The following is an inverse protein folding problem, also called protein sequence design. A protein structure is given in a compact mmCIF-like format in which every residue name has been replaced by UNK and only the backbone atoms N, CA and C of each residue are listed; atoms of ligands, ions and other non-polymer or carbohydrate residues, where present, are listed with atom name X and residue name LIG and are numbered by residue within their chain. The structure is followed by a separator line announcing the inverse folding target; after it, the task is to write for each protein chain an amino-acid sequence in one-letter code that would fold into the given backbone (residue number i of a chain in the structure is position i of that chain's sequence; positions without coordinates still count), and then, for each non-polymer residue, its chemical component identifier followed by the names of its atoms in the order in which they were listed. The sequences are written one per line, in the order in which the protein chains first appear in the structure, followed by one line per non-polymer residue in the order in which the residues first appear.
data_IF_391717881762
#
_entry.id   IF_391717881762
#
_cell.length_a   1.000
_cell.length_b   1.000
_cell.length_c   1.000
_cell.angle_alpha   90.00
_cell.angle_beta   90.00
_cell.angle_gamma   90.00
#
_symmetry.space_group_name_H-M   'P 1'
#
loop_
_entity.id
_entity.type
_entity.pdbx_description
1 polymer ?
#
# COMPACT_ATOMS: atom_id res chain seq x y z
N UNK A 1 18.37 21.89 -7.11
CA UNK A 1 18.16 20.49 -7.28
C UNK A 1 18.77 19.77 -6.76
N UNK A 2 19.81 19.21 -6.91
CA UNK A 2 20.55 17.77 -5.58
C UNK A 2 20.65 18.21 -4.37
N UNK A 3 21.06 19.72 -4.11
CA UNK A 3 21.32 19.83 -2.81
C UNK A 3 19.99 20.09 -2.28
N UNK A 4 18.80 20.66 -2.76
CA UNK A 4 17.51 20.44 -2.25
C UNK A 4 17.41 19.36 -2.04
N UNK A 5 17.10 18.22 -3.05
CA UNK A 5 16.67 16.94 -2.41
C UNK A 5 17.65 16.67 -1.28
N UNK A 6 18.97 16.78 -0.89
CA UNK A 6 19.45 16.26 0.06
C UNK A 6 19.15 17.01 1.42
N UNK A 7 18.69 18.82 1.15
CA UNK A 7 18.26 19.23 2.51
C UNK A 7 16.72 18.60 2.67
N UNK A 8 16.20 17.92 1.56
CA UNK A 8 14.59 17.61 2.09
C UNK A 8 14.73 16.16 2.35
N UNK A 9 15.85 15.52 1.98
CA UNK A 9 16.22 14.25 2.02
C UNK A 9 16.38 13.89 3.95
N UNK A 10 17.19 15.00 4.53
CA UNK A 10 17.72 15.16 5.69
C UNK A 10 16.55 15.31 6.42
N UNK A 11 16.01 16.95 6.11
CA UNK A 11 15.09 17.41 7.36
C UNK A 11 13.56 16.16 7.18
N UNK A 12 13.34 15.36 6.41
CA UNK A 12 12.15 14.71 6.41
C UNK A 12 12.80 13.55 7.38
N UNK A 13 13.78 12.52 7.15
CA UNK A 13 14.46 11.64 7.97
C UNK A 13 15.02 11.79 9.29
N UNK A 14 15.06 13.14 9.87
CA UNK A 14 15.72 13.37 11.14
C UNK A 14 14.29 13.63 11.78
N UNK A 15 13.42 13.18 11.06
CA UNK A 15 11.70 13.19 11.94
C UNK A 15 11.19 11.43 12.02
N UNK A 16 12.15 10.55 11.52
CA UNK A 16 11.81 9.06 11.61
C UNK A 16 12.54 8.69 12.91
N UNK A 17 12.05 7.84 13.88
CA UNK A 17 12.48 6.82 15.01
C UNK A 17 13.42 6.29 14.30
N UNK A 18 14.78 5.97 15.15
CA UNK A 18 15.41 5.69 14.92
C UNK A 18 16.45 5.66 13.20
N UNK A 19 16.29 6.76 12.75
CA UNK A 19 16.88 6.98 11.75
C UNK A 19 18.41 6.97 11.59
N UNK A 20 19.14 6.02 10.80
CA UNK A 20 20.82 6.46 10.69
C UNK A 20 20.92 6.70 9.41
N UNK A 21 21.69 7.64 9.41
CA UNK A 21 22.28 8.40 8.51
C UNK A 21 23.00 7.46 7.57
N UNK A 22 22.77 7.33 6.25
CA UNK A 22 24.13 7.01 5.36
C UNK A 22 23.88 6.87 4.14
N UNK A 23 24.99 7.45 3.56
CA UNK A 23 25.83 7.75 2.37
C UNK A 23 25.02 7.68 1.08
N UNK A 24 24.86 5.94 1.41
CA UNK A 24 23.82 5.19 -0.16
C UNK A 24 22.71 5.64 -0.18
N UNK A 25 22.25 6.54 0.94
CA UNK A 25 20.61 6.60 0.82
C UNK A 25 20.60 8.00 0.07
N UNK A 26 21.50 8.56 0.28
CA UNK A 26 21.70 9.72 -0.86
C UNK A 26 21.75 10.23 -2.67
N UNK A 27 22.89 8.66 -2.34
CA UNK A 27 23.50 8.53 -3.71
C UNK A 27 22.23 7.58 -4.61
N UNK A 28 21.39 6.92 -3.96
CA UNK A 28 20.36 6.14 -4.39
C UNK A 28 19.41 7.26 -4.68
N UNK A 29 18.85 8.00 -3.79
CA UNK A 29 18.08 9.57 -4.09
C UNK A 29 18.18 10.10 -5.01
N UNK A 30 19.57 10.31 -5.27
CA UNK A 30 19.92 11.46 -6.50
C UNK A 30 19.82 10.47 -8.03
N UNK A 31 20.32 9.19 -8.01
CA UNK A 31 20.07 8.04 -9.04
C UNK A 31 18.38 8.16 -9.49
N UNK A 32 17.86 7.95 -8.58
CA UNK A 32 16.55 7.55 -8.94
C UNK A 32 15.46 9.16 -8.89
N UNK A 33 16.07 10.74 -8.72
CA UNK A 33 15.84 11.75 -9.12
C UNK A 33 16.06 12.24 -10.61
N UNK A 34 18.00 11.79 -10.81
CA UNK A 34 17.49 11.75 -12.34
C UNK A 34 17.84 11.42 -12.89
N UNK A 35 16.58 10.04 -12.74
CA UNK A 35 16.44 9.26 -13.57
C UNK A 35 14.87 9.43 -14.41
N UNK A 36 14.20 10.34 -13.22
CA UNK A 36 12.60 10.14 -12.93
C UNK A 36 13.04 11.85 -14.22
N UNK A 37 13.87 12.58 -14.12
CA UNK A 37 14.33 13.94 -14.70
C UNK A 37 14.52 13.84 -16.06
N UNK A 38 15.26 12.69 -16.25
CA UNK A 38 15.54 12.35 -17.83
C UNK A 38 14.76 11.63 -18.05
N UNK A 39 13.73 10.80 -17.83
CA UNK A 39 12.94 9.89 -18.47
C UNK A 39 13.95 8.43 -18.67
N UNK A 40 14.91 7.92 -17.90
CA UNK A 40 15.29 7.23 -18.36
C UNK A 40 15.63 6.01 -16.84
N UNK A 41 15.52 4.90 -17.51
CA UNK A 41 15.08 3.59 -16.13
C UNK A 41 17.01 3.35 -15.60
N UNK A 42 16.49 2.90 -14.01
CA UNK A 42 18.13 3.49 -13.51
C UNK A 42 17.49 1.50 -12.45
N UNK A 43 18.68 0.92 -13.04
CA UNK A 43 18.99 -0.34 -11.87
C UNK A 43 19.35 0.29 -10.81
N UNK A 44 18.81 0.01 -9.69
CA UNK A 44 19.84 0.28 -8.45
C UNK A 44 19.92 -1.14 -7.41
N UNK A 45 21.01 -1.48 -7.34
CA UNK A 45 21.03 -2.84 -6.06
C UNK A 45 21.40 -2.21 -4.95
N UNK A 46 20.78 -2.38 -4.05
CA UNK A 46 20.78 -1.73 -2.52
C UNK A 46 20.52 -3.00 -1.65
N UNK A 47 21.75 -3.10 -0.55
CA UNK A 47 21.70 -4.16 0.53
C UNK A 47 20.36 -3.87 1.27
N UNK A 48 20.19 -4.98 2.11
CA UNK A 48 19.21 -4.62 3.35
C UNK A 48 19.28 -4.09 3.98
N UNK A 49 18.38 -3.71 4.57
CA UNK A 49 18.82 -2.37 6.15
C UNK A 49 19.36 -1.07 5.26
N UNK A 50 19.50 -0.57 4.36
CA UNK A 50 19.93 0.61 3.41
C UNK A 50 18.85 1.38 3.89
N UNK A 51 17.62 1.93 4.32
CA UNK A 51 16.80 2.82 4.23
C UNK A 51 16.11 2.70 2.84
N UNK A 52 16.29 1.85 2.37
CA UNK A 52 16.33 2.01 0.37
C UNK A 52 14.27 2.88 0.48
N UNK A 53 13.42 2.55 0.92
CA UNK A 53 12.23 2.96 1.10
C UNK A 53 12.22 4.47 0.56
N UNK A 54 12.77 5.40 1.86
CA UNK A 54 12.82 6.79 1.77
C UNK A 54 13.88 7.18 0.24
N UNK A 55 14.66 6.36 0.27
CA UNK A 55 15.60 6.61 -0.88
C UNK A 55 14.59 6.71 -2.18
N UNK A 56 13.38 5.84 -2.82
CA UNK A 56 13.06 6.13 -3.32
C UNK A 56 12.12 7.05 -3.59
N UNK A 57 11.10 6.95 -2.12
CA UNK A 57 9.97 8.11 -1.97
C UNK A 57 9.96 9.32 -2.27
N UNK A 58 11.07 9.77 -1.35
CA UNK A 58 11.39 11.20 -1.18
C UNK A 58 11.55 11.67 -2.91
N UNK A 59 12.33 11.33 -3.41
CA UNK A 59 12.69 11.93 -4.83
C UNK A 59 11.23 11.56 -5.31
N UNK A 60 10.58 10.85 -5.73
CA UNK A 60 9.34 10.54 -6.34
C UNK A 60 8.25 11.59 -5.89
N UNK A 61 7.86 12.00 -4.84
CA UNK A 61 7.64 12.84 -3.85
C UNK A 61 8.07 14.69 -4.13
N UNK A 62 8.96 14.34 -4.40
CA UNK A 62 9.38 15.45 -4.85
C UNK A 62 9.11 16.33 -6.08
N UNK A 63 9.43 15.24 -6.58
CA UNK A 63 9.26 15.53 -8.32
C UNK A 63 7.75 15.39 -8.67
N UNK A 64 6.73 15.19 -7.56
CA UNK A 64 5.60 15.68 -7.41
C UNK A 64 4.24 15.53 -8.66
N UNK A 65 4.71 13.47 -9.22
CA UNK A 65 4.00 13.56 -10.64
C UNK A 65 3.54 12.38 -9.94
N UNK A 66 2.30 11.28 -10.70
CA UNK A 66 1.42 10.40 -10.16
C UNK A 66 2.33 9.05 -10.41
N UNK A 67 3.03 8.50 -9.25
CA UNK A 67 4.22 7.71 -9.14
C UNK A 67 3.43 6.01 -8.73
N UNK A 68 3.62 5.03 -9.28
CA UNK A 68 3.45 3.71 -9.35
C UNK A 68 4.64 3.24 -8.17
N UNK A 69 4.64 2.52 -7.03
CA UNK A 69 5.45 1.87 -6.34
C UNK A 69 4.89 0.25 -6.42
N UNK A 70 5.67 -0.57 -7.44
CA UNK A 70 5.45 -1.83 -7.11
C UNK A 70 6.41 -2.58 -5.85
N UNK A 71 6.05 -3.67 -5.39
CA UNK A 71 6.89 -4.24 -4.20
C UNK A 71 6.12 -6.08 -4.88
N UNK A 72 7.34 -6.68 -4.10
CA UNK A 72 7.40 -8.84 -4.61
C UNK A 72 5.73 -8.97 -3.89
N UNK A 73 5.24 -8.40 -2.64
CA UNK A 73 4.38 -9.17 -1.63
C UNK A 73 3.48 -7.91 -1.20
N UNK A 74 2.11 -8.89 -1.00
CA UNK A 74 1.20 -7.80 -0.36
C UNK A 74 1.49 -7.54 0.96
N UNK A 75 2.46 -7.73 1.86
CA UNK A 75 2.95 -7.59 3.25
C UNK A 75 3.75 -6.29 3.13
N UNK A 76 4.77 -6.50 2.24
CA UNK A 76 5.61 -5.30 1.66
C UNK A 76 4.96 -3.87 1.40
N UNK A 77 3.37 -4.30 0.55
CA UNK A 77 2.36 -3.30 0.08
C UNK A 77 2.48 -2.65 1.29
N UNK A 78 1.48 -3.38 2.41
CA UNK A 78 1.27 -3.17 3.42
C UNK A 78 2.13 -2.59 3.91
N UNK A 79 2.83 -2.82 4.66
CA UNK A 79 4.03 -2.36 5.11
C UNK A 79 4.26 -0.52 4.81
N UNK A 80 4.59 -0.43 3.58
CA UNK A 80 4.51 0.72 2.55
C UNK A 80 3.64 1.86 2.98
N UNK A 81 2.56 1.22 2.96
CA UNK A 81 1.09 2.15 2.99
C UNK A 81 1.02 2.54 4.63
N UNK A 82 1.27 1.57 5.33
CA UNK A 82 0.75 1.43 6.90
C UNK A 82 1.77 2.08 7.66
N UNK A 83 2.82 2.17 7.73
CA UNK A 83 4.15 2.70 8.35
C UNK A 83 4.66 3.89 7.32
N UNK A 84 5.15 3.71 6.07
CA UNK A 84 6.25 4.81 5.81
C UNK A 84 5.47 6.03 4.67
N UNK A 85 4.62 5.28 4.19
CA UNK A 85 3.93 6.55 3.86
C UNK A 85 2.83 7.32 4.71
N UNK A 86 2.49 6.81 6.02
CA UNK A 86 1.99 7.42 6.79
C UNK A 86 2.69 8.39 7.75
N UNK A 87 4.18 8.07 7.76
CA UNK A 87 5.52 8.68 8.05
C UNK A 87 5.75 9.49 7.30
N UNK A 88 5.90 9.52 6.20
CA UNK A 88 6.03 10.89 5.07
C UNK A 88 4.75 11.72 5.28
N UNK A 89 3.95 10.93 5.11
CA UNK A 89 2.36 12.13 4.87
C UNK A 89 2.43 13.53 6.22
N UNK A 90 3.31 13.06 7.49
CA UNK A 90 2.86 13.86 8.61
C UNK A 90 4.61 14.71 8.51
N UNK A 91 5.78 14.17 7.53
CA UNK A 91 7.02 14.24 7.73
C UNK A 91 7.31 15.38 6.41
N UNK A 92 6.14 15.29 5.08
CA UNK A 92 6.53 16.05 4.19
C UNK A 92 6.15 16.93 3.90
N UNK A 93 6.89 18.05 3.29
CA UNK A 93 6.03 19.62 3.54
C UNK A 93 5.35 19.88 2.40
N UNK A 94 4.97 19.03 1.58
CA UNK A 94 3.77 19.04 0.87
C UNK A 94 2.87 18.09 1.29
N UNK A 95 1.28 17.84 1.11
CA UNK A 95 0.32 17.33 0.98
C UNK A 95 0.60 15.92 -0.54
N UNK A 96 0.08 14.87 -0.20
CA UNK A 96 -0.01 13.81 -0.94
C UNK A 96 -0.81 12.76 -1.06
N UNK A 97 -1.49 11.93 -1.95
CA UNK A 97 -2.58 11.26 -1.78
C UNK A 97 -1.75 9.58 -2.10
N UNK A 98 -2.15 8.99 -1.23
CA UNK A 98 -1.79 7.16 -1.51
C UNK A 98 -2.96 6.20 -1.39
N UNK A 99 -3.19 5.35 -2.37
CA UNK A 99 -4.20 4.68 -1.98
C UNK A 99 -3.09 2.76 -2.47
N UNK A 100 -3.69 1.82 -1.97
CA UNK A 100 -2.86 0.67 -2.49
C UNK A 100 -3.75 -0.18 -3.42
N UNK A 101 -2.71 -0.92 -4.35
CA UNK A 101 -3.74 -1.58 -5.40
C UNK A 101 -3.65 -3.33 -5.10
N UNK A 102 -4.18 -3.83 -5.00
CA UNK A 102 -4.30 -5.26 -5.09
C UNK A 102 -4.79 -5.98 -5.75
N UNK A 103 -4.56 -6.59 -6.19
CA UNK A 103 -5.16 -8.10 -7.43
C UNK A 103 -6.93 -8.18 -6.94
N UNK A 104 -7.87 -8.19 -7.84
CA UNK A 104 -9.30 -7.69 -7.41
C UNK A 104 -10.06 -9.41 -6.38
N UNK A 105 -9.23 -10.04 -6.80
CA UNK A 105 -9.26 -11.46 -5.63
C UNK A 105 -9.70 -10.76 -4.05
N UNK A 106 -8.76 -10.35 -3.89
CA UNK A 106 -8.66 -9.36 -2.49
C UNK A 106 -9.52 -8.51 -2.01
N UNK A 107 -10.60 -8.35 -2.69
CA UNK A 107 -11.81 -7.64 -2.69
C UNK A 107 -13.54 -8.36 -3.13
N UNK A 108 -14.27 -7.94 -2.03
CA UNK A 108 -15.71 -8.19 -2.09
C UNK A 108 -16.21 -7.82 -3.94
N UNK A 109 -16.94 -8.82 -4.27
CA UNK A 109 -17.62 -8.45 -5.14
C UNK A 109 -19.23 -8.48 -4.47
N UNK A 110 -19.88 -7.01 -4.77
CA UNK A 110 -21.16 -6.85 -3.82
C UNK A 110 -21.85 -7.71 -5.21
N UNK A 111 -21.87 -7.97 -6.24
CA UNK A 111 -23.11 -8.79 -6.98
C UNK A 111 -22.93 -10.39 -6.42
N UNK A 112 -21.28 -11.11 -6.12
CA UNK A 112 -21.27 -12.57 -5.76
C UNK A 112 -22.20 -11.95 -4.15
N UNK A 113 -22.07 -11.37 -2.83
CA UNK A 113 -22.75 -11.03 -1.84
C UNK A 113 -23.99 -11.27 -1.87
N UNK A 114 -24.78 -10.59 -3.18
CA UNK A 114 -26.21 -11.26 -2.98
C UNK A 114 -26.53 -12.19 -3.40
N UNK A 115 -25.46 -12.70 -4.44
CA UNK A 115 -26.03 -14.35 -4.81
C UNK A 115 -25.97 -15.04 -3.70
N UNK A 116 -24.70 -15.51 -3.10
CA UNK A 116 -24.53 -16.29 -2.13
C UNK A 116 -25.88 -15.69 -0.57
N UNK A 117 -26.55 -15.05 -0.35
CA UNK A 117 -27.53 -14.34 0.14
C UNK A 117 -28.64 -15.01 -0.22
N UNK A 118 -29.12 -15.50 -1.31
CA UNK A 118 -29.98 -16.23 -2.08
C UNK A 118 -30.10 -17.66 -2.19
N UNK A 119 -28.90 -18.00 -2.27
CA UNK A 119 -28.46 -19.33 -3.13
C UNK A 119 -28.10 -20.05 -1.60
N UNK A 120 -27.57 -19.76 -0.89
CA UNK A 120 -27.51 -20.37 0.49
C UNK A 120 -28.70 -21.10 1.55
N UNK A 121 -29.42 -22.12 1.61
CA UNK A 121 -30.13 -22.76 2.50
C UNK A 121 -29.77 -22.19 3.91
N UNK A 122 -30.94 -22.07 4.73
CA UNK A 122 -31.35 -21.73 5.96
C UNK A 122 -30.34 -22.62 7.43
N UNK A 123 -29.85 -23.86 7.04
CA UNK A 123 -29.21 -24.76 7.56
C UNK A 123 -27.44 -24.82 7.20
N UNK A 124 -27.08 -23.70 6.10
CA UNK A 124 -25.63 -23.73 5.68
C UNK A 124 -24.58 -22.95 6.60
N UNK A 125 -23.64 -23.60 6.88
CA UNK A 125 -22.85 -23.15 7.92
C UNK A 125 -21.63 -22.07 7.92
N UNK A 126 -21.98 -21.86 6.35
CA UNK A 126 -21.63 -20.27 5.97
C UNK A 126 -22.48 -19.02 6.08
N UNK A 127 -24.41 -19.21 5.88
CA UNK A 127 -24.79 -18.16 6.49
C UNK A 127 -24.73 -17.25 7.14
N UNK A 128 -23.85 -17.78 8.34
CA UNK A 128 -23.91 -16.09 9.26
C UNK A 128 -22.73 -15.64 8.73
N UNK A 129 -21.53 -15.98 8.60
CA UNK A 129 -20.47 -15.40 7.72
C UNK A 129 -20.34 -14.58 6.56
N UNK A 130 -21.41 -14.66 5.53
CA UNK A 130 -22.17 -14.17 4.50
C UNK A 130 -22.97 -12.96 5.19
N UNK A 131 -23.61 -13.44 6.14
CA UNK A 131 -24.65 -12.32 6.64
C UNK A 131 -23.77 -11.43 7.26
N UNK A 132 -22.86 -11.36 8.17
CA UNK A 132 -21.56 -10.43 8.58
C UNK A 132 -21.40 -9.90 7.60
N UNK A 133 -20.82 -10.45 6.70
CA UNK A 133 -19.95 -9.53 5.47
C UNK A 133 -20.96 -8.59 4.92
N UNK A 134 -21.99 -8.92 4.33
CA UNK A 134 -23.24 -8.03 4.56
C UNK A 134 -23.58 -6.84 5.09
N UNK A 135 -23.48 -7.25 6.43
CA UNK A 135 -23.78 -6.16 7.58
C UNK A 135 -22.82 -5.13 7.97
N UNK A 136 -21.35 -5.51 7.69
CA UNK A 136 -20.41 -4.51 7.85
C UNK A 136 -19.86 -3.97 6.37
N UNK A 137 -20.50 -4.96 4.85
CA UNK A 137 -20.31 -3.59 3.89
C UNK A 137 -21.68 -2.84 3.43
N UNK A 138 -23.12 -2.98 4.23
CA UNK A 138 -23.74 -1.62 4.37
C UNK A 138 -23.29 -0.56 5.02
N UNK A 139 -22.57 -1.25 6.23
CA UNK A 139 -22.38 -0.08 7.62
C UNK A 139 -21.17 1.14 6.44
N UNK A 140 -20.40 0.65 5.48
CA UNK A 140 -19.84 1.49 5.07
C UNK A 140 -18.50 1.93 5.84
N UNK A 141 -17.95 1.33 7.05
CA UNK A 141 -16.96 1.48 7.59
C UNK A 141 -15.79 0.16 6.93
N UNK A 142 -15.87 -0.90 6.02
CA UNK A 142 -14.97 -1.69 5.40
C UNK A 142 -14.75 -1.01 4.02
N UNK A 143 -14.20 -0.99 3.17
CA UNK A 143 -13.54 -0.86 1.92
C UNK A 143 -13.51 -2.24 0.90
N UNK A 144 -14.00 -3.10 1.72
CA UNK A 144 -14.02 -4.84 0.99
C UNK A 144 -12.91 -5.33 0.65
N UNK A 145 -11.59 -4.87 1.03
CA UNK A 145 -10.48 -5.57 1.69
C UNK A 145 -10.33 -6.69 2.35
N UNK A 146 -10.33 -7.87 2.14
CA UNK A 146 -10.32 -9.06 2.51
C UNK A 146 -9.18 -9.10 3.98
N UNK A 147 -8.20 -8.30 3.73
CA UNK A 147 -7.11 -8.36 4.87
C UNK A 147 -7.39 -7.07 5.86
N UNK A 148 -9.12 -6.40 5.99
CA UNK A 148 -8.73 -5.20 6.84
C UNK A 148 -10.57 -5.56 7.04
N UNK A 149 -10.65 -7.45 6.73
CA UNK A 149 -11.92 -7.54 7.22
C UNK A 149 -11.96 -7.70 8.71
N UNK A 150 -12.72 -7.57 9.85
CA UNK A 150 -12.53 -7.94 11.44
C UNK A 150 -12.85 -9.45 12.10
N UNK A 151 -12.70 -10.32 11.17
CA UNK A 151 -12.93 -11.48 11.27
C UNK A 151 -12.81 -12.12 10.43
N UNK A 152 -12.49 -13.64 10.59
CA UNK A 152 -11.89 -14.35 9.09
C UNK A 152 -13.08 -14.87 8.59
N UNK A 153 -13.17 -15.28 7.51
CA UNK A 153 -13.52 -16.14 6.14
C UNK A 153 -13.00 -16.87 5.89
N UNK A 154 -13.22 -18.27 5.63
CA UNK A 154 -13.33 -19.35 5.01
C UNK A 154 -12.26 -19.26 3.64
N UNK A 155 -11.52 -19.57 3.41
CA UNK A 155 -10.80 -18.97 1.93
C UNK A 155 -11.84 -19.84 0.65
N UNK A 156 -12.00 -20.77 0.68
CA UNK A 156 -12.90 -21.47 0.06
C UNK A 156 -14.25 -20.44 0.08
N UNK A 157 -15.00 -20.37 1.17
CA UNK A 157 -16.28 -19.46 1.07
C UNK A 157 -15.90 -18.04 -0.01
N UNK A 158 -14.63 -17.39 0.56
CA UNK A 158 -14.26 -16.19 -0.29
C UNK A 158 -14.00 -16.43 -1.37
N UNK A 159 -13.32 -17.02 -2.27
CA UNK A 159 -12.93 -17.56 -3.58
C UNK A 159 -14.45 -17.36 -4.28
N UNK A 160 -14.86 -18.76 -3.83
CA UNK A 160 -15.86 -19.28 -4.71
C UNK A 160 -17.47 -17.87 -4.45
N UNK A 161 -17.77 -17.81 -3.35
CA UNK A 161 -18.71 -16.94 -3.40
C UNK A 161 -18.61 -15.05 -2.93
N UNK A 162 -17.41 -14.85 -2.81
CA UNK A 162 -17.30 -13.45 -2.32
C UNK A 162 -16.62 -12.57 -3.15
N UNK A 163 -15.07 -13.10 -3.41
CA UNK A 163 -14.27 -12.32 -4.57
C UNK A 163 -15.13 -12.00 -5.70
N UNK A 164 -14.15 -10.44 -6.31
CA UNK A 164 -14.49 -10.53 -7.51
C UNK A 164 -13.00 -11.34 -8.55
N UNK A 165 -13.27 -12.43 -8.81
CA UNK A 165 -12.37 -12.97 -9.70
C UNK A 165 -12.86 -13.29 -11.12
#
# INVERSE_FOLDING_TARGET
MFDELEQLFNRVTRRLPGYEYRPQQIQMARAVLQSLISGNHAVIEAGTGCGKTMAYLIPLLAEGKKAVVSTGTIALQTQLVEKDLVFLSQAFPRPFRFAMAKGRANYLCPQKLREAERSLPPNDPNLEIVTAVREIWESGIWNGDIANLPFTVPQALWVQELANN
#
